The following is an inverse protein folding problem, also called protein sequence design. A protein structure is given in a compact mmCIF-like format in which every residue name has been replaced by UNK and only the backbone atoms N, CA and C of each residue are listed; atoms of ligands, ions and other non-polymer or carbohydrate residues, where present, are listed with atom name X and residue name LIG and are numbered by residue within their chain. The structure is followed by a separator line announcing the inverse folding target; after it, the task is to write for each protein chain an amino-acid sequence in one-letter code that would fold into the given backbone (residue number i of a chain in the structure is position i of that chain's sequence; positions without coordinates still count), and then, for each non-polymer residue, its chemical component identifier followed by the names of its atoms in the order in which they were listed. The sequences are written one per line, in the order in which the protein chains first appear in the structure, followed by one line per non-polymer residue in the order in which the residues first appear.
data_IF_768298760553
#
_entry.id   IF_768298760553
#
_cell.length_a   1.000
_cell.length_b   1.000
_cell.length_c   1.000
_cell.angle_alpha   90.00
_cell.angle_beta   90.00
_cell.angle_gamma   90.00
#
_symmetry.space_group_name_H-M   'P 1'
#
loop_
_entity.id
_entity.type
_entity.pdbx_description
1 polymer ?
#
# COMPACT_ATOMS: atom_id res chain seq x y z
N UNK A 1 12.44 37.17 44.39
CA UNK A 1 12.22 37.89 43.10
C UNK A 1 11.96 37.13 41.97
N UNK A 2 10.79 36.48 41.31
CA UNK A 2 10.95 35.65 40.73
C UNK A 2 10.79 36.03 39.06
N UNK A 3 12.35 35.99 38.58
CA UNK A 3 12.25 36.17 37.26
C UNK A 3 11.95 35.53 36.00
N UNK A 4 10.46 35.27 35.76
CA UNK A 4 9.56 34.67 34.56
C UNK A 4 10.82 35.25 33.07
N UNK A 5 11.22 33.82 32.71
CA UNK A 5 11.94 33.88 31.57
C UNK A 5 10.95 33.31 30.58
N UNK A 6 10.18 34.25 30.01
CA UNK A 6 9.33 33.67 28.73
C UNK A 6 10.35 32.98 27.42
N UNK A 7 10.20 32.07 27.74
CA UNK A 7 10.16 31.05 26.47
C UNK A 7 9.94 31.48 24.93
N UNK A 8 10.91 31.28 24.15
CA UNK A 8 10.19 32.22 22.61
C UNK A 8 9.41 30.83 22.48
N UNK A 9 8.41 31.40 21.14
CA UNK A 9 7.60 30.11 20.73
C UNK A 9 8.59 29.14 19.98
N UNK A 10 8.73 27.60 19.70
CA UNK A 10 9.54 26.95 19.24
C UNK A 10 8.91 26.78 17.59
N UNK A 11 9.51 26.95 16.56
CA UNK A 11 8.91 26.77 15.15
C UNK A 11 8.38 25.24 14.97
N UNK A 12 6.99 25.06 14.53
CA UNK A 12 6.61 24.13 14.07
C UNK A 12 7.60 22.82 14.07
N UNK A 13 8.64 22.90 12.84
CA UNK A 13 9.51 22.00 12.64
C UNK A 13 10.91 21.64 13.84
N UNK A 14 10.89 22.56 14.86
CA UNK A 14 11.19 22.38 15.84
C UNK A 14 10.50 21.60 17.07
N UNK A 15 9.51 22.21 16.86
CA UNK A 15 8.54 21.25 18.03
C UNK A 15 8.02 19.71 17.15
N UNK A 16 7.90 19.75 16.11
CA UNK A 16 7.71 18.32 15.66
C UNK A 16 8.93 17.14 15.55
N UNK A 17 10.21 17.95 15.47
CA UNK A 17 11.17 17.20 16.16
C UNK A 17 11.56 16.40 17.45
N UNK A 18 10.97 17.56 18.64
CA UNK A 18 11.47 17.30 20.01
C UNK A 18 10.21 15.80 20.25
N UNK A 19 9.22 16.14 19.32
CA UNK A 19 7.83 14.72 19.24
C UNK A 19 8.20 13.89 18.94
N UNK A 20 8.87 13.71 17.59
CA UNK A 20 9.73 12.15 17.06
C UNK A 20 10.30 11.67 18.47
N UNK A 21 11.63 12.82 18.46
CA UNK A 21 12.45 12.61 19.92
C UNK A 21 12.13 11.68 21.23
N UNK A 22 10.72 12.03 21.57
CA UNK A 22 10.08 11.80 22.68
C UNK A 22 10.01 10.64 22.45
N UNK A 23 9.02 9.93 21.44
CA UNK A 23 8.14 9.36 21.20
C UNK A 23 8.99 7.84 20.94
N UNK A 24 10.69 8.39 20.59
CA UNK A 24 11.68 7.31 20.45
C UNK A 24 12.15 6.71 21.76
N UNK A 25 12.16 7.82 22.96
CA UNK A 25 12.75 7.82 23.58
C UNK A 25 11.96 6.91 24.58
N UNK A 26 10.34 7.15 24.87
CA UNK A 26 9.89 6.66 25.82
C UNK A 26 8.46 6.21 25.64
N UNK A 27 7.59 5.41 26.54
CA UNK A 27 6.47 4.58 25.39
C UNK A 27 5.74 5.73 26.26
N UNK A 28 5.59 6.68 25.47
CA UNK A 28 4.22 7.94 25.63
C UNK A 28 2.52 7.23 25.62
N UNK A 29 1.72 6.90 26.13
CA UNK A 29 0.74 6.55 26.37
C UNK A 29 -1.02 7.49 26.21
N UNK A 30 -0.29 8.96 26.37
CA UNK A 30 -1.73 9.56 25.67
C UNK A 30 -0.88 11.20 25.41
N UNK A 31 -1.89 11.73 24.86
CA UNK A 31 -1.24 13.41 24.59
C UNK A 31 -1.25 14.45 25.91
N UNK A 32 -2.11 14.26 26.87
CA UNK A 32 -1.82 14.20 27.89
C UNK A 32 -0.38 14.56 28.49
N UNK A 33 -0.36 13.22 28.55
CA UNK A 33 1.58 13.26 29.06
C UNK A 33 2.66 13.47 28.12
N UNK A 34 2.11 13.26 26.52
CA UNK A 34 2.99 13.94 26.03
C UNK A 34 3.20 14.79 26.06
N UNK A 35 2.16 15.90 26.27
CA UNK A 35 2.27 17.90 26.74
C UNK A 35 3.01 17.88 27.89
N UNK A 36 2.52 17.15 28.64
CA UNK A 36 3.50 17.05 30.12
C UNK A 36 5.13 17.16 30.18
N UNK A 37 5.06 16.12 28.88
CA UNK A 37 7.16 16.29 28.33
C UNK A 37 7.12 17.03 27.60
N UNK A 38 6.72 17.54 27.16
CA UNK A 38 6.96 19.07 26.17
C UNK A 38 7.31 20.06 27.17
N UNK A 39 6.23 20.34 27.79
CA UNK A 39 6.23 21.28 29.19
C UNK A 39 7.48 21.14 30.02
N UNK A 40 8.02 19.82 30.43
CA UNK A 40 8.90 19.74 31.59
C UNK A 40 10.50 20.42 30.33
N UNK A 41 10.04 19.94 28.79
CA UNK A 41 10.95 20.17 27.99
C UNK A 41 11.06 22.09 27.59
N UNK A 42 10.10 22.60 28.34
CA UNK A 42 9.67 23.62 27.87
C UNK A 42 8.83 24.09 26.66
N UNK A 43 8.26 22.86 26.56
CA UNK A 43 7.21 23.43 25.08
C UNK A 43 5.95 23.43 25.63
N UNK A 44 5.03 24.29 25.47
CA UNK A 44 3.75 24.45 25.86
C UNK A 44 2.90 24.37 24.39
N UNK A 45 2.71 23.50 24.31
CA UNK A 45 0.85 23.43 23.62
C UNK A 45 -0.15 22.82 23.68
N UNK A 46 -1.43 23.27 23.00
CA UNK A 46 -2.33 23.25 23.33
C UNK A 46 -2.96 21.87 22.70
N UNK A 47 -4.10 20.90 23.10
CA UNK A 47 -4.05 19.82 22.64
C UNK A 47 -4.34 19.79 21.47
N UNK A 48 -5.27 20.20 20.76
CA UNK A 48 -5.45 21.05 19.33
C UNK A 48 -4.35 20.82 18.29
N UNK A 49 -3.16 21.84 18.98
CA UNK A 49 -1.51 21.74 18.01
C UNK A 49 -1.15 20.54 18.13
N UNK A 50 -1.67 19.52 19.18
CA UNK A 50 -0.26 18.64 19.69
C UNK A 50 -1.29 17.35 18.92
N UNK A 51 -2.02 17.07 18.66
CA UNK A 51 -3.07 16.08 18.12
C UNK A 51 -2.57 16.38 16.73
N UNK A 52 -2.68 17.60 16.38
CA UNK A 52 -2.51 17.71 14.52
C UNK A 52 -1.19 17.62 14.43
N UNK A 53 -0.10 17.69 15.00
CA UNK A 53 1.24 17.75 14.83
C UNK A 53 1.46 15.99 15.24
N UNK A 54 0.74 14.92 15.43
CA UNK A 54 0.98 13.68 15.67
C UNK A 54 0.45 13.12 14.46
N UNK A 55 -0.34 13.26 14.15
CA UNK A 55 -0.91 13.42 12.63
C UNK A 55 0.02 13.56 11.65
N UNK A 56 0.52 14.72 10.97
CA UNK A 56 1.62 15.54 10.58
C UNK A 56 3.19 14.81 10.73
N UNK A 57 3.33 14.30 12.02
CA UNK A 57 4.80 13.51 11.75
C UNK A 57 4.29 12.10 11.57
N UNK A 58 3.25 11.36 11.33
CA UNK A 58 2.66 9.63 11.03
C UNK A 58 2.67 9.36 12.19
N UNK A 59 2.77 10.07 13.83
CA UNK A 59 2.61 9.25 14.70
C UNK A 59 1.55 8.21 14.96
N UNK A 60 1.41 6.84 15.42
CA UNK A 60 0.42 5.88 15.29
C UNK A 60 0.10 5.17 16.90
N UNK A 61 -0.75 4.71 17.60
CA UNK A 61 -1.18 4.00 18.57
C UNK A 61 -0.28 2.92 18.37
N UNK A 62 0.85 2.27 18.82
CA UNK A 62 1.34 0.44 19.39
C UNK A 62 1.07 0.63 20.56
N UNK A 63 1.23 -1.31 20.39
CA UNK A 63 1.08 -2.13 21.60
C UNK A 63 2.45 -2.63 22.05
N UNK A 64 2.22 -2.34 23.19
CA UNK A 64 3.86 -2.82 23.52
C UNK A 64 3.88 -4.07 24.19
N UNK A 65 4.68 -4.87 24.56
CA UNK A 65 5.04 -6.22 25.16
C UNK A 65 4.35 -6.33 26.30
N UNK A 66 4.13 -5.59 27.16
CA UNK A 66 3.24 -5.02 28.43
C UNK A 66 1.72 -4.81 28.48
N UNK A 67 1.18 -4.97 26.82
CA UNK A 67 -0.32 -4.84 26.55
C UNK A 67 -0.84 -3.03 26.40
N UNK A 68 -0.18 -2.39 27.14
CA UNK A 68 -0.05 -0.96 26.95
C UNK A 68 -0.30 -0.61 25.73
N UNK A 69 -1.00 0.90 25.15
CA UNK A 69 -1.01 1.34 24.03
C UNK A 69 0.45 2.73 24.04
N UNK A 70 1.09 2.74 23.21
CA UNK A 70 1.63 4.25 23.21
C UNK A 70 2.14 4.53 22.03
N UNK A 71 2.15 5.85 21.59
CA UNK A 71 2.72 6.69 20.49
C UNK A 71 3.97 6.75 20.28
N UNK A 72 4.06 5.88 18.71
CA UNK A 72 5.00 5.43 18.05
C UNK A 72 5.04 6.05 16.45
N UNK A 73 6.63 6.98 16.10
CA UNK A 73 6.34 6.94 14.50
C UNK A 73 7.26 6.14 13.61
N UNK A 74 6.76 5.68 12.60
CA UNK A 74 7.63 4.66 11.92
C UNK A 74 9.29 5.02 11.53
N UNK A 75 10.19 4.90 12.11
CA UNK A 75 10.94 5.47 11.71
C UNK A 75 11.72 5.06 10.02
N UNK A 76 12.13 6.35 9.66
CA UNK A 76 13.33 6.51 8.42
C UNK A 76 14.36 5.73 8.45
N UNK A 77 14.53 4.52 8.86
CA UNK A 77 15.94 3.59 9.47
C UNK A 77 15.48 2.64 10.48
N UNK A 78 16.36 1.31 10.00
CA UNK A 78 15.60 0.36 9.69
C UNK A 78 16.01 -0.14 11.35
N UNK A 79 15.52 -1.56 11.87
CA UNK A 79 15.28 -2.15 12.96
C UNK A 79 15.22 -1.29 14.48
N UNK A 80 14.68 -1.24 15.05
CA UNK A 80 14.09 -1.44 16.57
C UNK A 80 12.44 -2.34 16.75
N UNK A 81 12.86 -3.48 16.04
CA UNK A 81 11.21 -4.54 16.69
C UNK A 81 10.74 -3.79 17.74
N UNK A 82 9.73 -4.68 17.85
CA UNK A 82 8.36 -5.02 18.95
C UNK A 82 7.74 -5.70 17.95
N UNK A 83 7.89 -7.26 18.14
CA UNK A 83 7.11 -8.28 17.48
C UNK A 83 5.66 -7.62 17.44
N UNK A 84 5.03 -7.66 15.93
CA UNK A 84 3.97 -7.49 15.48
C UNK A 84 2.95 -8.44 16.04
N UNK A 85 2.31 -8.25 17.08
CA UNK A 85 1.56 -9.71 17.66
C UNK A 85 0.27 -9.38 16.41
N UNK A 86 0.19 -9.93 15.80
CA UNK A 86 -1.21 -9.97 14.43
C UNK A 86 -2.60 -9.22 14.32
N UNK A 87 -2.43 -7.98 15.15
CA UNK A 87 -3.99 -6.91 15.56
C UNK A 87 -3.72 -6.14 15.20
N UNK A 88 -2.34 -5.31 14.48
CA UNK A 88 -1.83 -3.99 14.45
C UNK A 88 -1.47 -3.20 12.80
N UNK A 89 -1.45 -4.34 12.54
CA UNK A 89 -1.36 -3.60 10.89
C UNK A 89 -2.02 -3.45 9.97
N UNK A 90 -2.22 -1.98 9.11
CA UNK A 90 -3.20 -1.82 8.40
C UNK A 90 -3.59 -2.93 7.40
N UNK A 91 -2.79 -3.86 7.18
CA UNK A 91 -2.90 -4.81 6.37
C UNK A 91 -3.92 -5.78 7.15
N UNK A 92 -3.91 -5.89 8.64
CA UNK A 92 -4.20 -7.04 9.13
C UNK A 92 -5.86 -6.48 9.78
N UNK A 93 -5.77 -5.58 9.37
CA UNK A 93 -7.24 -4.49 9.35
C UNK A 93 -7.47 -5.12 8.48
N UNK A 94 -7.28 -4.92 7.57
CA UNK A 94 -7.87 -5.16 6.10
C UNK A 94 -8.33 -6.54 5.66
N UNK A 95 -7.34 -7.25 6.36
CA UNK A 95 -7.58 -8.79 6.20
C UNK A 95 -8.90 -8.88 7.23
N UNK A 96 -8.99 -8.73 8.26
CA UNK A 96 -10.29 -8.96 8.60
C UNK A 96 -11.45 -8.36 8.44
N UNK A 97 -11.48 -7.04 7.63
CA UNK A 97 -12.78 -6.70 6.94
C UNK A 97 -12.83 -7.51 5.78
N UNK A 98 -11.93 -7.79 5.60
CA UNK A 98 -12.39 -8.89 3.72
C UNK A 98 -13.11 -10.24 4.24
N UNK A 99 -12.54 -10.57 5.35
CA UNK A 99 -13.58 -11.97 5.84
C UNK A 99 -14.92 -11.40 6.58
N UNK A 100 -15.25 -10.40 7.09
CA UNK A 100 -16.16 -9.67 7.43
C UNK A 100 -17.33 -8.92 6.62
N UNK A 101 -16.85 -8.51 5.82
CA UNK A 101 -17.43 -7.99 4.51
C UNK A 101 -17.23 -7.91 3.05
N UNK A 102 -16.19 -8.92 2.81
CA UNK A 102 -16.23 -8.98 1.41
C UNK A 102 -17.27 -9.95 1.28
N UNK A 103 -18.00 -9.88 -0.11
CA UNK A 103 -19.06 -11.06 -0.38
C UNK A 103 -18.29 -11.41 -1.85
N UNK A 104 -18.13 -11.02 -2.61
CA UNK A 104 -17.05 -11.42 -3.68
C UNK A 104 -15.79 -10.31 -4.51
N UNK A 105 -15.05 -11.11 -5.07
CA UNK A 105 -13.83 -9.92 -5.75
C UNK A 105 -13.56 -10.87 -7.27
N UNK A 106 -14.24 -9.71 -7.89
CA UNK A 106 -13.96 -10.50 -9.79
C UNK A 106 -13.01 -9.48 -10.40
N UNK A 107 -12.34 -9.73 -11.78
CA UNK A 107 -11.24 -9.13 -12.02
C UNK A 107 -11.28 -9.14 -13.67
N UNK A 108 -11.01 -8.05 -14.61
CA UNK A 108 -10.95 -7.97 -15.68
C UNK A 108 -10.08 -7.33 -15.79
N UNK A 109 -8.62 -7.49 -16.63
CA UNK A 109 -7.69 -6.61 -17.15
C UNK A 109 -6.77 -6.29 -15.38
N UNK A 110 -6.91 -5.02 -15.29
CA UNK A 110 -6.37 -3.92 -14.29
C UNK A 110 -7.57 -3.42 -13.60
N UNK A 111 -8.97 -3.95 -14.23
CA UNK A 111 -10.35 -3.63 -13.29
C UNK A 111 -10.36 -4.57 -12.21
N UNK A 112 -10.80 -4.26 -10.79
CA UNK A 112 -11.15 -5.09 -10.06
C UNK A 112 -12.60 -4.73 -9.06
N UNK A 113 -13.62 -5.77 -8.91
CA UNK A 113 -14.61 -5.27 -8.51
C UNK A 113 -14.91 -6.27 -7.18
N UNK A 114 -15.23 -5.17 -6.29
CA UNK A 114 -15.25 -5.77 -4.97
C UNK A 114 -16.84 -5.44 -4.13
N UNK A 115 -17.76 -6.78 -3.86
CA UNK A 115 -18.90 -6.86 -3.92
C UNK A 115 -18.74 -6.57 -2.20
N UNK A 116 -19.85 -6.11 -1.40
CA UNK A 116 -19.79 -5.87 0.13
C UNK A 116 -20.90 -5.91 0.68
N UNK A 117 -21.72 -6.39 1.97
CA UNK A 117 -22.95 -5.48 2.38
C UNK A 117 -23.94 -4.21 1.93
N UNK A 118 -24.85 -4.40 1.60
CA UNK A 118 -25.52 -2.18 1.99
C UNK A 118 -24.84 -1.57 3.05
N UNK A 119 -23.91 -0.51 2.11
CA UNK A 119 -23.62 0.53 2.76
C UNK A 119 -22.15 0.61 3.48
N UNK A 120 -21.59 -0.85 3.08
CA UNK A 120 -20.37 -0.97 3.49
C UNK A 120 -19.26 -0.48 2.58
N UNK A 121 -18.97 -0.50 1.24
CA UNK A 121 -18.43 -0.19 0.63
C UNK A 121 -17.50 0.84 0.48
N UNK A 122 -18.23 2.00 1.15
CA UNK A 122 -16.78 2.70 1.14
C UNK A 122 -15.93 3.24 2.75
N UNK A 123 -16.48 2.46 3.68
CA UNK A 123 -15.90 2.29 4.61
C UNK A 123 -14.29 0.96 4.34
N UNK A 124 -14.86 -0.08 3.21
CA UNK A 124 -14.18 -0.91 2.91
C UNK A 124 -12.80 -0.06 2.31
N UNK A 125 -13.32 0.37 1.47
CA UNK A 125 -12.46 1.44 0.29
C UNK A 125 -11.44 2.25 1.33
N UNK A 126 -12.14 2.47 1.85
CA UNK A 126 -10.99 3.60 3.17
C UNK A 126 -9.89 2.66 3.84
N UNK A 127 -10.58 1.03 4.29
CA UNK A 127 -9.42 0.57 4.49
C UNK A 127 -8.46 0.11 3.66
N UNK A 128 -9.03 -0.13 2.61
CA UNK A 128 -7.65 -0.94 1.37
C UNK A 128 -7.16 0.78 1.54
N UNK A 129 -7.43 2.13 0.95
CA UNK A 129 -6.72 3.04 0.92
C UNK A 129 -5.22 3.53 1.58
N UNK A 130 -5.66 3.13 2.78
CA UNK A 130 -4.83 3.42 3.87
C UNK A 130 -3.77 2.53 4.09
N UNK A 131 -3.69 0.86 3.23
CA UNK A 131 -2.91 0.22 3.58
C UNK A 131 -1.81 0.72 2.32
N UNK A 132 -1.96 1.56 1.52
CA UNK A 132 -1.08 2.03 0.52
C UNK A 132 -0.43 1.15 -0.28
N UNK A 133 -0.69 0.39 -0.21
CA UNK A 133 -0.14 -0.67 -1.62
C UNK A 133 -0.20 -0.03 -3.03
N UNK A 134 1.16 0.09 -3.27
CA UNK A 134 2.23 0.48 -4.92
C UNK A 134 1.11 0.03 -5.44
N UNK A 135 0.70 -1.24 -5.71
CA UNK A 135 0.11 -1.72 -7.05
C UNK A 135 -1.34 -1.18 -7.23
N UNK A 136 -1.88 -0.18 -6.50
CA UNK A 136 -3.23 0.02 -6.51
C UNK A 136 -3.35 1.53 -7.27
N UNK A 137 -3.88 2.11 -8.68
CA UNK A 137 -3.47 3.46 -8.40
C UNK A 137 -4.54 3.71 -8.09
N UNK A 138 -6.00 3.25 -7.66
CA UNK A 138 -6.96 3.89 -6.71
C UNK A 138 -8.33 3.46 -6.53
N UNK A 139 -9.07 3.73 -5.48
CA UNK A 139 -10.44 3.15 -5.38
C UNK A 139 -11.33 4.13 -5.72
N UNK A 140 -12.69 3.30 -6.42
CA UNK A 140 -14.09 4.14 -6.08
C UNK A 140 -15.19 3.52 -5.80
N UNK A 141 -15.99 3.53 -4.63
CA UNK A 141 -16.74 3.30 -4.01
C UNK A 141 -18.00 4.06 -3.91
N UNK A 142 -18.61 2.58 -4.25
CA UNK A 142 -20.96 3.10 -4.22
C UNK A 142 -20.94 2.57 -2.97
N UNK A 143 -22.40 1.92 -2.84
CA UNK A 143 -23.18 1.91 -1.47
C UNK A 143 -22.38 0.18 -1.31
N UNK A 144 -22.51 -0.60 -2.56
CA UNK A 144 -22.49 -2.22 -2.14
C UNK A 144 -21.16 -2.68 -2.88
N UNK A 145 -20.76 -1.88 -3.42
CA UNK A 145 -19.67 -2.50 -4.71
C UNK A 145 -18.61 -1.12 -4.56
N UNK A 146 -17.19 -1.64 -4.65
CA UNK A 146 -15.69 -0.63 -4.98
C UNK A 146 -15.49 -1.60 -6.03
N UNK A 147 -14.97 -0.42 -7.33
CA UNK A 147 -13.91 -0.22 -8.12
C UNK A 147 -12.54 -0.10 -7.66
N UNK A 148 -11.52 -1.22 -8.10
CA UNK A 148 -10.56 -0.82 -7.88
C UNK A 148 -9.84 -1.19 -8.68
N UNK A 149 -8.60 -0.25 -9.23
CA UNK A 149 -8.09 -0.17 -10.15
C UNK A 149 -6.38 -0.71 -10.34
N UNK A 150 -5.29 -1.52 -10.45
CA UNK A 150 -4.85 -1.92 -10.62
C UNK A 150 -3.06 -0.83 -11.38
N UNK A 151 -2.45 -0.99 -10.95
CA UNK A 151 -1.04 0.01 -11.92
C UNK A 151 -0.81 -0.68 -13.17
N UNK A 152 -0.61 -2.06 -13.00
CA UNK A 152 0.08 -2.85 -13.74
C UNK A 152 -1.66 -3.28 -14.81
N UNK A 153 -1.47 -3.69 -15.90
CA UNK A 153 -2.39 -3.76 -16.90
C UNK A 153 -2.98 -4.99 -16.86
N UNK A 154 -2.67 -6.10 -16.43
CA UNK A 154 -2.38 -7.39 -15.86
C UNK A 154 -2.44 -7.62 -14.51
N UNK A 155 -2.62 -6.57 -13.58
CA UNK A 155 -2.71 -7.06 -12.11
C UNK A 155 -3.38 -7.06 -11.32
N UNK A 156 -4.79 -6.89 -12.22
CA UNK A 156 -5.99 -6.93 -11.55
C UNK A 156 -6.37 -8.91 -10.34
N UNK A 157 -6.27 -9.53 -11.77
CA UNK A 157 -6.40 -10.93 -11.37
C UNK A 157 -5.73 -11.33 -9.88
N UNK A 158 -4.45 -11.09 -9.31
CA UNK A 158 -3.63 -10.92 -8.43
C UNK A 158 -4.20 -10.32 -7.18
N UNK A 159 -5.21 -8.88 -7.62
CA UNK A 159 -5.43 -7.83 -6.55
C UNK A 159 -6.86 -8.87 -5.60
N UNK A 160 -7.14 -9.23 -7.16
CA UNK A 160 -9.04 -10.42 -6.82
C UNK A 160 -8.15 -11.20 -6.02
N UNK A 161 -7.81 -12.11 -6.29
CA UNK A 161 -6.95 -13.28 -5.67
C UNK A 161 -6.43 -13.46 -4.54
N UNK A 162 -5.98 -11.72 -4.24
CA UNK A 162 -5.41 -11.34 -2.82
C UNK A 162 -6.07 -11.13 -1.76
N UNK A 163 -7.56 -10.35 -2.39
CA UNK A 163 -8.84 -9.73 -1.24
C UNK A 163 -9.32 -11.44 -0.85
N UNK A 164 -9.62 -12.47 -1.56
CA UNK A 164 -10.25 -13.56 -1.94
C UNK A 164 -9.60 -14.28 -0.51
N UNK A 165 -8.03 -13.84 -0.63
CA UNK A 165 -7.30 -15.09 0.24
C UNK A 165 -7.43 -14.43 1.84
N UNK A 166 -7.44 -13.05 1.80
CA UNK A 166 -7.89 -12.69 3.13
C UNK A 166 -9.15 -13.39 3.61
N UNK A 167 -10.56 -13.02 2.62
CA UNK A 167 -11.72 -13.09 3.28
C UNK A 167 -11.79 -14.50 3.92
N UNK A 168 -10.95 -15.63 3.13
CA UNK A 168 -11.07 -16.81 3.80
C UNK A 168 -10.31 -16.87 4.97
N UNK A 169 -8.70 -16.49 5.20
CA UNK A 169 -7.90 -16.51 6.34
C UNK A 169 -7.75 -15.71 7.38
N UNK A 170 -8.42 -14.70 7.40
CA UNK A 170 -8.83 -13.35 8.38
C UNK A 170 -6.81 -13.06 8.54
N UNK A 171 -6.01 -13.26 7.76
CA UNK A 171 -4.75 -12.55 7.73
C UNK A 171 -4.63 -12.14 6.50
N UNK A 172 -3.20 -11.28 6.62
CA UNK A 172 -2.53 -10.53 5.75
C UNK A 172 -2.38 -10.93 4.81
N UNK A 173 -2.86 -11.02 3.46
CA UNK A 173 -1.95 -12.06 2.38
C UNK A 173 -0.50 -11.75 2.31
N UNK A 174 0.43 -12.53 2.59
CA UNK A 174 1.38 -12.32 2.31
C UNK A 174 2.27 -11.37 0.82
N UNK A 175 3.06 -10.52 1.17
CA UNK A 175 3.19 -9.44 -0.33
C UNK A 175 3.73 -10.86 -1.22
N UNK A 176 2.97 -10.77 -2.22
CA UNK A 176 3.29 -11.58 -3.30
C UNK A 176 4.62 -10.67 -4.15
N UNK A 177 5.91 -11.67 -3.81
CA UNK A 177 7.06 -11.16 -4.96
C UNK A 177 6.85 -10.40 -5.94
N UNK A 178 6.91 -9.37 -5.99
CA UNK A 178 6.48 -8.51 -7.41
C UNK A 178 7.14 -9.01 -8.50
N UNK A 179 7.02 -9.20 -10.02
CA UNK A 179 7.54 -9.75 -10.62
C UNK A 179 9.42 -9.39 -10.56
N UNK A 180 9.97 -10.59 -9.98
CA UNK A 180 11.66 -10.54 -10.41
C UNK A 180 11.93 -9.30 -11.66
N UNK A 181 12.19 -8.52 -11.38
CA UNK A 181 12.84 -7.54 -12.71
C UNK A 181 13.76 -8.50 -13.23
N UNK A 182 13.50 -8.66 -14.19
CA UNK A 182 14.11 -10.14 -15.16
C UNK A 182 15.42 -8.90 -15.46
N UNK A 183 16.15 -8.64 -15.00
CA UNK A 183 18.00 -8.04 -15.29
C UNK A 183 19.24 -9.32 -15.42
N UNK A 184 18.59 -10.03 -14.55
CA UNK A 184 20.00 -11.35 -14.85
C UNK A 184 19.30 -12.81 -15.64
N UNK A 185 19.08 -12.69 -16.53
CA UNK A 185 18.98 -13.87 -17.39
C UNK A 185 19.50 -13.53 -18.76
N UNK A 186 20.60 -12.92 -19.00
CA UNK A 186 21.95 -13.07 -20.15
C UNK A 186 23.20 -14.07 -19.61
N UNK A 187 22.89 -15.13 -19.09
CA UNK A 187 24.00 -16.17 -19.47
C UNK A 187 23.68 -17.30 -19.13
N UNK A 188 22.83 -18.05 -19.95
CA UNK A 188 23.34 -19.22 -20.83
C UNK A 188 22.34 -19.68 -21.96
N UNK A 189 22.98 -19.79 -23.21
CA UNK A 189 22.48 -19.99 -24.54
C UNK A 189 21.41 -21.24 -24.36
N UNK A 190 20.63 -21.29 -25.36
CA UNK A 190 20.23 -22.05 -26.38
C UNK A 190 19.30 -21.79 -27.25
N UNK A 191 19.56 -21.96 -28.31
CA UNK A 191 18.94 -21.56 -29.41
C UNK A 191 18.40 -20.64 -30.59
N UNK A 192 18.56 -19.72 -31.17
CA UNK A 192 18.22 -18.90 -32.22
C UNK A 192 17.09 -19.58 -32.94
N UNK A 193 15.75 -19.09 -33.13
CA UNK A 193 14.44 -19.27 -33.96
C UNK A 193 14.97 -17.96 -34.57
N UNK A 194 15.18 -18.42 -36.32
CA UNK A 194 14.89 -17.35 -37.21
C UNK A 194 13.43 -16.56 -36.93
N UNK A 195 13.54 -14.93 -37.17
CA UNK A 195 12.92 -14.00 -37.24
C UNK A 195 12.35 -13.71 -38.38
N UNK A 196 11.18 -13.66 -38.98
CA UNK A 196 10.55 -13.57 -40.30
C UNK A 196 11.18 -12.12 -40.59
N UNK A 197 11.59 -12.24 -41.86
CA UNK A 197 12.72 -11.10 -42.41
C UNK A 197 10.98 -9.89 -43.01
N UNK A 198 11.48 -8.75 -42.13
CA UNK A 198 10.88 -7.69 -42.65
C UNK A 198 11.16 -6.88 -43.95
N UNK A 199 10.66 -7.14 -45.15
CA UNK A 199 10.56 -6.80 -46.68
C UNK A 199 10.39 -4.90 -46.24
N UNK A 200 11.97 -4.45 -46.99
CA UNK A 200 12.14 -3.13 -46.84
C UNK A 200 11.72 -2.87 -48.28
N UNK A 201 10.90 -1.71 -48.87
CA UNK A 201 10.64 -1.12 -49.79
C UNK A 201 11.93 -0.85 -50.88
N UNK A 202 13.03 -0.63 -50.54
CA UNK A 202 14.40 -0.39 -51.56
C UNK A 202 14.73 -2.23 -51.92
N UNK A 203 14.96 -3.19 -51.71
CA UNK A 203 15.16 -4.16 -51.95
C UNK A 203 15.14 -4.41 -53.39
N UNK A 204 16.07 -4.12 -54.42
CA UNK A 204 15.69 -4.53 -56.01
C UNK A 204 15.46 -6.66 -56.28
N UNK A 205 14.94 -6.79 -56.73
CA UNK A 205 14.40 -8.03 -57.32
C UNK A 205 13.29 -8.83 -56.59
N UNK A 206 12.01 -8.82 -56.90
CA UNK A 206 11.30 -9.52 -56.35
C UNK A 206 11.11 -10.51 -57.45
N UNK A 207 10.80 -11.80 -56.92
CA UNK A 207 10.17 -12.61 -58.23
C UNK A 207 8.73 -12.63 -58.80
N UNK A 208 8.13 -12.09 -59.70
CA UNK A 208 7.09 -11.69 -60.52
C UNK A 208 6.46 -13.50 -60.61
N UNK A 209 4.73 -14.00 -60.15
CA UNK A 209 3.59 -13.99 -60.56
C UNK A 209 3.47 -15.19 -60.12
N UNK A 210 2.76 -16.18 -59.75
CA UNK A 210 1.38 -17.21 -60.26
C UNK A 210 0.89 -17.49 -59.66
N UNK A 211 -0.79 -16.95 -59.51
CA UNK A 211 -2.10 -17.68 -59.42
C UNK A 211 -2.35 -18.75 -59.90
N UNK A 212 -2.59 -19.74 -58.97
CA UNK A 212 -3.84 -20.88 -59.02
C UNK A 212 -4.50 -21.27 -58.49
N UNK A 213 -5.64 -20.53 -58.87
CA UNK A 213 -6.85 -21.39 -58.47
C UNK A 213 -6.77 -23.10 -58.41
N UNK A 214 -7.45 -23.87 -57.62
CA UNK A 214 -7.85 -25.02 -57.61
C UNK A 214 -9.07 -25.68 -57.02
N UNK A 215 -10.14 -25.21 -57.40
CA UNK A 215 -11.55 -26.01 -57.29
C UNK A 215 -11.24 -27.66 -56.90
N UNK A 216 -11.78 -28.92 -57.08
CA UNK A 216 -12.39 -29.62 -56.91
C UNK A 216 -12.97 -30.52 -55.59
N UNK A 217 -14.25 -30.44 -55.41
CA UNK A 217 -15.18 -31.27 -55.77
C UNK A 217 -15.14 -32.78 -55.79
N UNK A 218 -15.78 -33.71 -55.48
CA UNK A 218 -16.31 -34.99 -55.29
C UNK A 218 -15.35 -35.52 -53.90
N UNK A 219 -16.22 -36.97 -53.33
CA UNK A 219 -17.10 -37.13 -53.21
C UNK A 219 -17.52 -37.59 -52.01
#
# INVERSE_FOLDING_TARGET
MIMSTAKAPLTKTARHAKIIALLEQQSIRSQTELAEQLAAAGVHVTQGTLSRDLVEVGAMRVRGADGHLFYAVPGEGGDRTPHVGEFASFEGRLARLSQEILVSAEASANLVVLRTPPGAAQYFASAIDRVGWESILGTIAGDDTILLISRDASGGTELAARFLTMSKTGKAAAASAGPLSNHQARDTGVLNEPQPRILNPSDPDGPSTATRKRSRHRE
#
